data_IF_522331999331
#
_entry.id   IF_522331999331
#
_cell.length_a   1.000
_cell.length_b   1.000
_cell.length_c   1.000
_cell.angle_alpha   90.00
_cell.angle_beta   90.00
_cell.angle_gamma   90.00
#
_symmetry.space_group_name_H-M   'P 1'
#
loop_
_entity.id
_entity.type
_entity.pdbx_description
1 polymer ?
#
# COMPACT_ATOMS: atom_id res chain seq x y z
N UNK A 1 -15.50 -7.15 -12.21
CA UNK A 1 -13.90 -7.52 -12.45
C UNK A 1 -12.95 -6.83 -11.67
N UNK A 2 -12.08 -8.34 -11.46
CA UNK A 2 -10.87 -7.38 -10.61
C UNK A 2 -9.79 -6.56 -10.87
N UNK A 3 -9.37 -5.51 -10.36
CA UNK A 3 -8.73 -4.32 -10.44
C UNK A 3 -7.66 -4.13 -9.23
N UNK A 4 -6.44 -4.39 -9.48
CA UNK A 4 -5.13 -4.76 -8.94
C UNK A 4 -4.92 -2.64 -8.91
N UNK A 5 -4.80 -2.52 -8.03
CA UNK A 5 -4.43 -1.01 -7.83
C UNK A 5 -3.06 -0.16 -7.07
N UNK A 6 -2.12 0.45 -7.54
CA UNK A 6 -0.72 0.50 -6.84
C UNK A 6 -0.58 2.33 -6.73
N UNK A 7 -1.26 3.09 -7.18
CA UNK A 7 -1.13 4.26 -7.12
C UNK A 7 -2.33 5.22 -6.37
N UNK A 8 -2.49 6.28 -7.25
CA UNK A 8 -3.85 6.93 -6.89
C UNK A 8 -5.10 6.17 -6.51
N UNK A 9 -5.32 5.53 -6.47
CA UNK A 9 -6.62 4.86 -6.38
C UNK A 9 -6.42 3.87 -5.24
N UNK A 10 -5.07 4.08 -4.24
CA UNK A 10 -5.19 3.06 -3.48
C UNK A 10 -6.18 3.87 -2.21
N UNK A 11 -6.82 3.19 -1.04
CA UNK A 11 -7.33 3.52 -0.31
C UNK A 11 -6.50 4.71 0.65
N UNK A 12 -6.95 5.81 1.13
CA UNK A 12 -6.08 7.33 1.54
C UNK A 12 -5.42 7.80 0.69
N UNK A 13 -5.75 7.86 -0.89
CA UNK A 13 -4.90 8.37 -1.79
C UNK A 13 -5.84 9.23 -2.36
N UNK A 14 -4.97 10.31 -3.45
CA UNK A 14 -6.23 11.29 -3.94
C UNK A 14 -7.59 11.22 -4.92
N UNK A 15 -7.59 9.49 -5.67
CA UNK A 15 -8.35 8.88 -6.30
C UNK A 15 -8.90 7.96 -5.87
N UNK A 16 -8.92 8.06 -4.66
CA UNK A 16 -9.77 6.24 -4.02
C UNK A 16 -11.11 6.69 -3.99
N UNK A 17 -11.85 8.21 -4.20
CA UNK A 17 -13.23 8.06 -4.09
C UNK A 17 -13.26 7.76 -5.90
N UNK A 18 -12.74 7.18 -6.51
CA UNK A 18 -13.18 6.76 -7.95
C UNK A 18 -13.62 5.65 -7.62
N UNK A 19 -12.97 4.77 -7.16
CA UNK A 19 -13.20 3.04 -6.72
C UNK A 19 -14.43 2.83 -5.69
N UNK A 20 -14.90 3.98 -4.93
CA UNK A 20 -16.03 3.79 -3.87
C UNK A 20 -16.91 3.71 -4.51
N UNK A 21 -17.15 2.54 -3.26
CA UNK A 21 -18.62 1.73 -3.48
C UNK A 21 -18.20 0.31 -4.50
N UNK A 22 -16.76 -0.33 -4.65
CA UNK A 22 -16.00 -1.52 -4.69
C UNK A 22 -15.95 -2.30 -3.81
N UNK A 23 -15.95 -3.43 -3.96
CA UNK A 23 -15.29 -4.82 -2.74
C UNK A 23 -14.16 -4.73 -3.29
N UNK A 24 -13.66 -4.29 -1.15
CA UNK A 24 -11.98 -4.47 -1.45
C UNK A 24 -12.25 -5.92 -1.22
N UNK A 25 -11.04 -6.85 -1.61
CA UNK A 25 -10.41 -7.79 -1.61
C UNK A 25 -9.58 -8.27 -1.07
N UNK A 26 -8.67 -6.96 -0.88
CA UNK A 26 -7.44 -7.45 0.22
C UNK A 26 -6.18 -6.78 -0.65
N UNK A 27 -5.02 -6.80 0.30
CA UNK A 27 -3.87 -6.14 0.09
C UNK A 27 -3.46 -7.22 -1.05
N UNK A 28 -2.51 -6.62 -1.92
CA UNK A 28 -2.14 -7.40 -2.91
C UNK A 28 -0.64 -7.28 -3.65
N UNK A 29 0.18 -8.28 -4.66
CA UNK A 29 1.34 -7.55 -5.17
C UNK A 29 1.62 -8.52 -6.50
N UNK A 30 1.88 -7.68 -7.76
CA UNK A 30 2.73 -7.87 -8.68
C UNK A 30 3.38 -7.96 -8.82
N UNK A 31 4.65 -8.50 -10.25
CA UNK A 31 5.50 -8.48 -10.96
C UNK A 31 5.98 -7.20 -12.01
N UNK A 32 6.52 -5.83 -11.13
CA UNK A 32 6.52 -5.25 -12.42
C UNK A 32 7.55 -4.06 -11.64
N UNK A 33 7.65 -2.84 -12.78
CA UNK A 33 8.65 -1.94 -11.85
C UNK A 33 7.85 -0.66 -12.05
N UNK A 34 7.97 -0.10 -10.93
CA UNK A 34 7.77 1.22 -10.74
C UNK A 34 8.10 2.57 -10.42
N UNK A 35 7.70 3.36 -11.34
CA UNK A 35 8.24 4.98 -11.25
C UNK A 35 7.54 6.20 -10.74
N UNK A 36 8.24 6.86 -10.35
CA UNK A 36 6.99 7.84 -9.99
C UNK A 36 7.17 9.33 -11.09
N UNK A 37 6.25 9.62 -11.83
CA UNK A 37 5.76 10.28 -13.33
C UNK A 37 5.51 12.19 -12.43
N UNK A 38 6.15 12.03 -11.44
CA UNK A 38 5.86 13.81 -10.53
C UNK A 38 5.02 13.90 -10.05
N UNK A 39 3.31 13.22 -10.39
CA UNK A 39 2.41 13.23 -9.35
C UNK A 39 1.39 11.83 -9.42
N UNK A 40 1.95 11.12 -10.14
CA UNK A 40 1.43 9.84 -9.93
C UNK A 40 2.11 8.94 -10.40
N UNK A 41 1.91 7.36 -9.99
CA UNK A 41 2.96 6.48 -10.52
C UNK A 41 2.68 5.78 -11.56
N UNK A 42 3.80 5.18 -12.11
CA UNK A 42 3.26 4.74 -12.88
C UNK A 42 4.09 3.08 -13.21
N UNK A 43 3.46 1.75 -13.50
CA UNK A 43 4.02 0.65 -13.53
C UNK A 43 4.36 0.16 -15.11
N UNK A 44 5.70 0.01 -15.58
CA UNK A 44 5.92 -0.68 -16.80
C UNK A 44 6.59 -2.66 -16.33
N UNK A 45 6.24 -3.55 -17.45
CA UNK A 45 6.43 -5.12 -17.27
C UNK A 45 8.27 -4.74 -16.24
N UNK A 46 8.59 -5.80 -15.62
CA UNK A 46 9.48 -6.10 -15.11
C UNK A 46 9.66 -6.80 -14.04
N UNK A 47 10.08 -7.67 -13.56
CA UNK A 47 10.52 -8.45 -12.03
C UNK A 47 10.45 -7.71 -10.44
N UNK A 48 10.57 -6.99 -10.47
CA UNK A 48 10.56 -6.03 -9.38
C UNK A 48 9.23 -6.27 -8.65
N UNK A 49 8.70 -6.39 -7.31
CA UNK A 49 7.51 -6.37 -6.41
C UNK A 49 6.84 -4.83 -6.60
N UNK A 50 5.39 -4.87 -6.69
CA UNK A 50 4.72 -3.44 -6.74
C UNK A 50 3.68 -3.68 -5.82
N UNK A 51 3.59 -3.30 -4.84
CA UNK A 51 2.58 -3.84 -3.62
C UNK A 51 1.64 -2.59 -3.49
N UNK A 52 0.13 -3.27 -3.47
CA UNK A 52 -1.51 -2.70 -3.75
C UNK A 52 -2.54 -3.06 -3.15
N UNK A 53 -3.90 -2.88 -3.69
CA UNK A 53 -4.86 -3.50 -3.43
C UNK A 53 -5.55 -3.94 -4.29
N UNK A 54 -6.12 -5.14 -4.41
CA UNK A 54 -7.17 -5.95 -4.85
C UNK A 54 -8.61 -5.25 -4.78
N UNK A 55 -9.48 -4.63 -5.68
CA UNK A 55 -11.00 -4.93 -5.50
C UNK A 55 -11.44 -5.91 -6.84
N UNK A 56 -12.93 -5.88 -6.51
CA UNK A 56 -13.76 -6.29 -7.06
C UNK A 56 -14.69 -5.04 -7.54
N UNK A 57 -14.45 -4.37 -8.75
CA UNK A 57 -15.36 -3.37 -9.77
C UNK A 57 -16.03 -3.61 -10.28
N UNK A 58 -17.43 -3.06 -10.04
CA UNK A 58 -18.63 -2.98 -11.00
C UNK A 58 -18.53 -2.21 -12.21
N UNK A 59 -19.28 -2.59 -13.11
CA UNK A 59 -19.19 -2.26 -14.70
C UNK A 59 -19.80 -0.70 -14.42
N UNK A 60 -20.37 -0.34 -13.53
CA UNK A 60 -20.90 1.55 -13.37
C UNK A 60 -19.83 2.02 -12.82
N UNK A 61 -18.72 1.26 -12.56
CA UNK A 61 -17.57 2.05 -11.78
C UNK A 61 -16.23 2.28 -12.94
N UNK A 62 -16.42 1.12 -13.81
CA UNK A 62 -14.82 0.75 -14.26
C UNK A 62 -14.69 2.45 -15.66
N UNK A 63 -15.96 2.72 -16.11
CA UNK A 63 -15.67 3.89 -17.11
C UNK A 63 -15.19 5.16 -16.41
N UNK A 64 -15.46 5.49 -14.75
CA UNK A 64 -14.89 6.32 -14.15
C UNK A 64 -13.64 6.22 -14.02
N UNK A 65 -13.38 5.19 -13.72
CA UNK A 65 -11.74 4.76 -13.56
C UNK A 65 -10.60 4.39 -14.68
N UNK A 66 -11.63 4.27 -16.17
CA UNK A 66 -10.81 4.46 -17.73
C UNK A 66 -11.10 6.33 -17.63
N UNK A 67 -11.69 6.80 -16.99
CA UNK A 67 -11.36 8.11 -17.50
C UNK A 67 -10.50 8.72 -16.60
N UNK A 68 -10.26 8.40 -15.34
CA UNK A 68 -8.95 9.00 -14.62
C UNK A 68 -7.77 8.62 -14.79
N UNK A 69 -7.87 7.49 -15.11
CA UNK A 69 -6.51 6.51 -15.46
C UNK A 69 -6.25 7.05 -17.24
N UNK A 70 -7.15 7.86 -17.77
CA UNK A 70 -6.54 8.23 -19.54
C UNK A 70 -6.93 7.29 -20.37
N UNK A 71 -7.79 6.06 -19.93
CA UNK A 71 -7.30 5.00 -21.15
C UNK A 71 -8.76 5.34 -21.65
N UNK A 72 -8.25 4.93 -23.14
CA UNK A 72 -9.14 5.16 -24.25
C UNK A 72 -8.93 3.42 -25.13
N UNK A 73 -9.74 2.47 -25.04
CA UNK A 73 -9.54 1.45 -25.54
C UNK A 73 -9.76 1.75 -27.18
N UNK A 74 -10.35 2.24 -27.77
CA UNK A 74 -10.47 3.01 -29.15
C UNK A 74 -9.40 4.00 -29.20
N UNK A 75 -8.39 4.25 -28.28
CA UNK A 75 -6.99 5.06 -29.02
C UNK A 75 -6.24 4.37 -27.37
N UNK A 76 -5.39 3.29 -28.20
CA UNK A 76 -3.93 2.76 -27.07
C UNK A 76 -3.17 3.71 -27.38
N UNK A 77 -2.92 4.41 -28.43
CA UNK A 77 -1.44 5.23 -28.26
C UNK A 77 -1.70 6.36 -27.79
N UNK A 78 -2.72 7.16 -28.03
CA UNK A 78 -3.12 8.19 -27.28
C UNK A 78 -3.21 8.02 -26.05
N UNK A 79 -3.64 7.20 -25.21
CA UNK A 79 -4.01 6.66 -23.83
C UNK A 79 -2.61 7.13 -23.34
N UNK A 80 -2.67 7.52 -22.28
CA UNK A 80 -1.87 7.84 -20.66
C UNK A 80 -1.57 6.20 -20.20
N UNK A 81 -2.18 5.63 -19.54
CA UNK A 81 -2.13 4.28 -19.00
C UNK A 81 -3.41 2.72 -20.00
N UNK A 82 -2.74 1.82 -20.19
CA UNK A 82 -3.44 0.54 -20.82
C UNK A 82 -3.45 -0.43 -19.75
N UNK A 83 -4.93 -0.99 -19.97
CA UNK A 83 -5.10 -1.87 -18.90
C UNK A 83 -4.62 -3.22 -19.51
N UNK A 84 -4.12 -4.23 -18.42
CA UNK A 84 -3.83 -5.57 -18.54
C UNK A 84 -3.77 -6.55 -17.60
N UNK A 85 -4.29 -7.08 -18.18
CA UNK A 85 -4.75 -8.95 -16.84
C UNK A 85 -3.19 -9.29 -17.08
N UNK A 86 -3.14 -9.50 -15.80
CA UNK A 86 -1.87 -9.92 -15.22
C UNK A 86 -1.80 -10.81 -13.96
N UNK A 87 -1.03 -11.90 -13.26
CA UNK A 87 -1.21 -12.51 -11.98
C UNK A 87 -0.82 -11.76 -11.28
N UNK A 88 -1.87 -11.87 -9.91
CA UNK A 88 -2.11 -10.98 -8.83
C UNK A 88 -1.32 -11.87 -8.05
N UNK A 89 -1.13 -11.48 -6.65
CA UNK A 89 -1.08 -12.52 -5.54
C UNK A 89 -0.98 -11.49 -4.74
N UNK A 90 -2.82 -12.15 -3.95
CA UNK A 90 -3.19 -12.26 -2.55
C UNK A 90 -1.94 -12.13 -1.32
N UNK A 91 -1.77 -11.38 -0.90
CA UNK A 91 -1.05 -11.40 0.24
C UNK A 91 -1.48 -12.10 1.59
N UNK A 92 -2.66 -12.32 2.04
CA UNK A 92 -3.54 -13.02 3.15
C UNK A 92 -3.36 -14.32 2.68
N UNK A 93 -3.15 -15.06 2.13
CA UNK A 93 -3.28 -16.82 1.47
C UNK A 93 -2.31 -17.01 0.39
N UNK A 94 -1.36 -16.13 -0.15
CA UNK A 94 -0.46 -16.20 -1.49
C UNK A 94 -1.36 -16.81 -2.09
N UNK A 95 -2.64 -16.69 -2.36
CA UNK A 95 -3.60 -17.24 -4.28
C UNK A 95 -3.17 -16.03 -4.66
N UNK A 96 -3.00 -16.85 -5.89
CA UNK A 96 -2.53 -16.25 -6.99
C UNK A 96 -3.99 -16.33 -8.04
N UNK A 97 -4.64 -15.00 -8.08
CA UNK A 97 -6.12 -14.73 -8.74
C UNK A 97 -4.84 -13.71 -10.27
N UNK A 98 -5.63 -13.75 -11.13
CA UNK A 98 -6.20 -12.92 -12.85
C UNK A 98 -6.67 -11.82 -12.51
N UNK A 99 -6.24 -10.97 -12.47
CA UNK A 99 -6.73 -9.12 -12.23
C UNK A 99 -6.34 -8.52 -13.15
N UNK A 100 -6.87 -7.19 -13.79
CA UNK A 100 -6.22 -6.09 -14.64
C UNK A 100 -5.86 -4.94 -13.81
N UNK A 101 -4.53 -4.26 -14.44
CA UNK A 101 -3.98 -3.12 -13.80
C UNK A 101 -3.87 -2.61 -15.24
N UNK A 102 -3.50 -0.75 -14.26
CA UNK A 102 -3.06 -0.02 -15.82
C UNK A 102 -1.78 0.20 -15.84
N UNK A 103 -1.21 0.12 -16.76
CA UNK A 103 0.31 -0.17 -16.99
C UNK A 103 0.41 1.57 -17.62
N UNK A 104 1.76 1.90 -17.46
CA UNK A 104 1.57 3.45 -18.12
C UNK A 104 2.37 3.33 -19.50
N UNK A 105 2.03 3.89 -20.41
CA UNK A 105 2.06 3.74 -21.90
C UNK A 105 2.90 4.53 -22.39
N UNK A 106 3.77 5.26 -21.92
CA UNK A 106 4.69 6.27 -22.20
C UNK A 106 6.24 5.78 -21.54
N UNK A 107 7.28 6.63 -21.83
CA UNK A 107 8.62 6.39 -21.81
C UNK A 107 9.04 7.12 -20.48
N UNK A 108 10.27 5.98 -19.76
CA UNK A 108 10.25 6.49 -18.30
C UNK A 108 11.32 6.92 -17.76
N UNK A 109 12.43 7.24 -19.04
CA UNK A 109 13.44 7.88 -19.16
C UNK A 109 13.79 8.96 -18.09
N UNK A 110 14.65 8.83 -17.17
CA UNK A 110 14.64 10.11 -16.49
C UNK A 110 13.79 10.32 -15.30
N UNK A 111 12.88 9.25 -15.30
CA UNK A 111 11.65 9.47 -14.18
C UNK A 111 12.24 8.60 -12.68
N UNK A 112 11.77 8.92 -12.08
CA UNK A 112 11.59 8.33 -10.18
C UNK A 112 11.56 6.52 -10.27
N UNK A 113 12.83 5.86 -10.02
CA UNK A 113 12.26 4.75 -9.95
C UNK A 113 12.29 4.50 -8.31
N UNK A 114 10.66 3.95 -7.91
CA UNK A 114 10.12 3.40 -6.44
C UNK A 114 10.69 2.23 -6.04
N UNK A 115 12.02 2.10 -5.59
CA UNK A 115 12.66 0.89 -5.44
C UNK A 115 12.52 0.09 -4.47
N UNK A 116 11.04 -0.01 -3.28
CA UNK A 116 10.52 -0.24 -2.38
C UNK A 116 9.06 -1.18 -2.98
N UNK A 117 8.78 -0.78 -3.97
CA UNK A 117 7.43 -1.15 -4.75
C UNK A 117 6.08 -0.96 -4.09
N UNK A 118 6.57 0.06 -3.18
CA UNK A 118 5.31 0.89 -2.55
C UNK A 118 5.15 2.38 -3.00
N UNK A 119 3.96 3.05 -3.19
CA UNK A 119 3.79 4.17 -3.82
C UNK A 119 3.43 4.67 -2.12
N UNK A 120 2.63 4.32 -1.76
CA UNK A 120 2.03 4.82 -0.53
C UNK A 120 3.38 5.40 0.77
N UNK A 121 3.63 4.44 0.74
CA UNK A 121 5.26 4.24 1.41
C UNK A 121 6.11 5.65 0.63
N UNK A 122 6.56 5.49 -0.51
CA UNK A 122 7.26 6.95 -1.47
C UNK A 122 6.69 7.94 -1.39
N UNK A 123 5.44 8.34 -1.39
CA UNK A 123 5.27 9.88 -1.08
C UNK A 123 4.60 9.95 0.51
N UNK A 124 4.70 9.24 1.40
CA UNK A 124 4.68 9.35 2.78
C UNK A 124 6.30 9.99 3.00
N UNK A 125 7.03 9.15 2.88
CA UNK A 125 8.75 9.52 3.15
C UNK A 125 8.68 10.88 2.13
N UNK A 126 8.55 11.06 1.04
CA UNK A 126 9.16 12.30 0.22
C UNK A 126 8.77 13.77 0.63
N UNK A 127 7.01 13.60 1.76
CA UNK A 127 6.16 14.98 1.81
C UNK A 127 6.58 15.18 3.60
N UNK A 128 7.02 14.59 4.21
CA UNK A 128 7.22 14.72 5.31
C UNK A 128 8.48 14.13 6.01
N UNK A 129 8.75 15.27 6.99
CA UNK A 129 10.07 14.94 7.78
C UNK A 129 9.90 13.59 9.33
N UNK A 130 8.38 13.86 9.55
CA UNK A 130 8.06 12.98 10.41
C UNK A 130 6.46 12.13 10.20
N UNK A 131 6.77 10.88 10.43
CA UNK A 131 5.32 9.51 9.61
C UNK A 131 5.27 8.90 10.47
N UNK A 132 3.65 8.50 11.19
CA UNK A 132 3.07 7.76 11.17
C UNK A 132 3.61 7.01 11.82
N UNK A 133 3.77 5.43 12.96
CA UNK A 133 4.37 4.04 12.77
C UNK A 133 3.26 3.65 14.20
N UNK A 134 2.90 2.72 13.25
CA UNK A 134 2.17 1.74 14.12
C UNK A 134 3.31 0.88 14.95
N UNK A 135 3.08 0.83 16.25
CA UNK A 135 3.89 0.61 17.01
C UNK A 135 3.54 -0.96 17.88
N UNK A 136 2.10 -0.78 17.84
CA UNK A 136 1.14 -2.22 18.31
C UNK A 136 -0.34 -2.17 18.06
N UNK A 137 -0.80 -3.08 18.02
CA UNK A 137 -2.57 -2.96 18.05
C UNK A 137 -2.36 -2.82 19.69
N UNK A 138 -3.40 -2.38 20.09
CA UNK A 138 -4.08 -1.73 21.39
C UNK A 138 -3.95 -3.31 22.18
N UNK A 139 -3.48 -3.72 22.97
CA UNK A 139 -4.35 -4.92 23.86
C UNK A 139 -3.08 -6.32 22.53
N UNK A 140 -2.34 -5.80 22.47
CA UNK A 140 -1.50 -6.78 21.48
C UNK A 140 0.11 -7.02 21.92
N UNK A 141 1.05 -7.80 21.55
CA UNK A 141 2.51 -7.25 21.38
C UNK A 141 2.88 -6.49 20.81
N UNK A 142 3.90 -5.46 21.12
CA UNK A 142 4.76 -4.57 20.12
C UNK A 142 5.92 -5.63 19.69
N UNK A 143 6.31 -5.55 18.82
CA UNK A 143 7.19 -6.20 18.45
C UNK A 143 9.02 -6.17 19.03
N UNK A 144 9.57 -6.88 19.05
CA UNK A 144 10.86 -6.64 19.72
C UNK A 144 11.86 -5.50 19.55
N UNK A 145 12.29 -5.32 18.22
CA UNK A 145 12.85 -4.24 17.51
C UNK A 145 12.03 -2.96 17.91
N UNK A 146 11.02 -2.45 18.65
CA UNK A 146 10.29 -1.43 19.25
C UNK A 146 10.83 -1.34 20.41
N UNK A 147 11.70 -2.08 21.07
CA UNK A 147 11.72 -2.00 22.58
C UNK A 147 12.56 -0.91 22.72
N UNK A 148 13.52 -0.69 21.81
CA UNK A 148 14.69 0.05 22.03
C UNK A 148 14.44 1.63 22.16
N UNK A 149 13.26 2.02 21.57
CA UNK A 149 12.53 3.16 20.93
C UNK A 149 12.47 3.98 22.67
N UNK A 150 13.68 4.78 23.02
CA UNK A 150 13.01 5.27 24.75
C UNK A 150 12.49 6.76 24.40
N UNK A 151 11.10 6.75 23.89
CA UNK A 151 10.41 7.37 23.51
C UNK A 151 9.20 7.14 24.02
N UNK A 152 8.07 7.81 24.71
CA UNK A 152 6.51 8.03 25.53
C UNK A 152 5.88 7.74 24.04
N UNK A 153 5.14 6.74 23.24
CA UNK A 153 4.25 6.75 22.28
C UNK A 153 3.18 8.15 22.51
N UNK A 154 3.27 9.10 21.06
CA UNK A 154 2.03 10.01 21.30
C UNK A 154 0.83 8.65 20.92
N UNK A 155 0.24 8.09 22.10
CA UNK A 155 -0.59 7.05 22.00
C UNK A 155 -2.15 8.27 20.94
N UNK A 156 -2.35 8.12 20.02
CA UNK A 156 -3.55 8.53 19.36
C UNK A 156 -4.07 7.06 19.06
N UNK A 157 -5.60 6.96 19.35
CA UNK A 157 -6.32 5.55 18.83
C UNK A 157 -6.55 5.74 17.95
N UNK A 158 -5.87 5.45 16.88
CA UNK A 158 -6.06 4.89 15.65
C UNK A 158 -6.85 3.38 15.09
N UNK A 159 -7.89 3.86 14.11
CA UNK A 159 -8.56 2.56 13.99
C UNK A 159 -7.50 2.15 12.56
N UNK A 160 -7.08 0.98 12.76
CA UNK A 160 -6.99 -0.21 11.03
C UNK A 160 -8.38 -0.74 10.72
N UNK A 161 -8.26 -0.71 9.34
CA UNK A 161 -9.35 -2.10 8.56
C UNK A 161 -8.08 -3.37 8.99
N UNK A 162 -8.76 -4.29 9.18
CA UNK A 162 -8.29 -5.58 9.46
C UNK A 162 -7.88 -5.96 7.78
N UNK A 163 -6.63 -6.49 7.89
CA UNK A 163 -6.71 -7.36 6.40
C UNK A 163 -6.82 -8.57 6.54
N UNK A 164 -7.90 -9.28 5.96
CA UNK A 164 -8.18 -10.19 5.73
C UNK A 164 -6.70 -11.45 5.77
N UNK A 165 -6.80 -12.73 6.96
CA UNK A 165 -5.05 -12.96 6.59
C UNK A 165 -3.62 -12.22 7.06
N UNK A 166 -3.60 -10.99 7.07
CA UNK A 166 -2.17 -9.85 7.26
C UNK A 166 -2.66 -9.43 8.49
N UNK A 167 -2.28 -10.15 9.52
CA UNK A 167 -2.40 -9.35 11.05
C UNK A 167 -1.27 -8.73 11.84
N UNK A 168 -1.35 -7.63 11.81
CA UNK A 168 -0.68 -6.76 12.93
C UNK A 168 -0.52 -7.40 14.54
N UNK A 169 0.51 -8.39 14.66
CA UNK A 169 0.69 -9.09 15.94
C UNK A 169 -0.65 -10.10 16.73
N UNK A 170 -1.28 -10.90 15.44
CA UNK A 170 -1.97 -12.27 15.49
C UNK A 170 -3.40 -11.56 16.17
N UNK A 171 -4.08 -10.31 16.11
CA UNK A 171 -5.40 -10.27 16.42
C UNK A 171 -6.45 -10.91 15.38
N UNK A 172 -7.99 -11.48 16.00
CA UNK A 172 -8.52 -11.85 14.68
C UNK A 172 -9.64 -11.12 15.53
N UNK A 173 -10.77 -11.42 14.54
CA UNK A 173 -12.31 -10.67 14.62
C UNK A 173 -12.40 -9.57 14.91
N UNK A 174 -11.95 -8.15 14.54
CA UNK A 174 -12.34 -7.22 14.73
C UNK A 174 -12.34 -6.26 13.35
N UNK A 175 -13.38 -5.72 12.42
CA UNK A 175 -13.11 -4.85 11.10
C UNK A 175 -12.63 -3.67 11.70
N UNK A 176 -12.19 -3.22 13.08
CA UNK A 176 -11.37 -2.46 12.97
C UNK A 176 -10.48 -2.51 14.55
N UNK A 177 -9.24 -2.26 14.38
CA UNK A 177 -8.45 -2.75 15.67
C UNK A 177 -7.94 -1.16 15.43
N UNK A 178 -7.89 -0.85 17.23
CA UNK A 178 -7.25 0.14 18.02
C UNK A 178 -5.96 -0.16 17.73
N UNK A 179 -4.82 0.70 17.43
CA UNK A 179 -3.45 1.31 17.38
C UNK A 179 -2.70 1.97 18.33
N UNK A 180 -1.25 1.59 18.80
CA UNK A 180 -0.65 2.80 19.40
C UNK A 180 0.05 3.13 18.26
N UNK A 181 0.48 4.01 18.11
CA UNK A 181 1.42 4.95 16.79
C UNK A 181 2.26 5.57 17.68
N UNK A 182 3.02 5.55 16.92
CA UNK A 182 4.28 7.20 17.24
C UNK A 182 4.62 7.61 16.26
N UNK A 183 5.04 8.91 16.52
CA UNK A 183 5.29 9.66 15.46
C UNK A 183 7.37 9.66 15.22
N UNK A 184 7.70 9.27 14.23
CA UNK A 184 9.15 9.23 13.96
C UNK A 184 9.98 9.69 12.76
N UNK A 185 11.41 10.81 13.13
CA UNK A 185 11.71 10.86 11.77
C UNK A 185 12.11 9.79 11.19
N UNK A 186 12.72 9.91 9.78
CA UNK A 186 13.35 9.34 8.25
C UNK A 186 14.15 7.82 8.91
N UNK A 187 14.77 9.08 9.65
CA UNK A 187 16.33 8.21 10.03
C UNK A 187 16.14 6.99 11.25
N UNK A 188 14.86 7.11 12.24
CA UNK A 188 14.39 6.06 13.18
C UNK A 188 14.01 5.41 13.02
N UNK A 189 13.09 5.47 11.55
CA UNK A 189 12.54 4.49 11.06
C UNK A 189 13.33 3.37 10.01
N UNK A 190 14.54 4.11 9.71
CA UNK A 190 15.67 3.18 9.12
C UNK A 190 16.15 2.53 10.46
N UNK A 191 16.69 3.11 11.41
CA UNK A 191 17.37 1.94 12.23
C UNK A 191 15.83 0.72 12.48
N UNK A 192 15.12 1.31 12.63
CA UNK A 192 14.02 0.39 12.98
C UNK A 192 13.94 -0.69 11.80
N UNK A 193 13.86 -0.37 10.31
CA UNK A 193 14.26 -1.14 9.45
C UNK A 193 15.14 -2.15 9.73
N UNK A 194 16.43 -1.87 9.94
CA UNK A 194 17.76 -2.45 9.95
C UNK A 194 17.59 -3.25 11.21
N UNK A 195 17.31 -2.99 12.32
CA UNK A 195 16.62 -4.01 13.67
C UNK A 195 15.87 -4.51 13.29
N UNK A 196 14.59 -4.44 12.17
CA UNK A 196 13.72 -5.60 11.64
C UNK A 196 13.80 -6.42 10.67
N UNK A 197 15.29 -6.44 10.46
CA UNK A 197 16.15 -7.39 8.68
C UNK A 197 14.83 -6.51 7.62
N UNK A 198 14.65 -5.43 7.46
CA UNK A 198 13.37 -5.24 6.18
C UNK A 198 14.58 -5.23 5.19
N UNK A 199 13.74 -5.38 4.34
CA UNK A 199 12.83 -6.39 4.13
C UNK A 199 12.69 -7.65 3.84
N UNK A 200 13.73 -8.62 4.17
CA UNK A 200 14.23 -9.62 4.36
C UNK A 200 13.46 -11.14 5.35
N UNK A 201 13.08 -10.17 6.55
CA UNK A 201 12.29 -10.52 7.62
C UNK A 201 10.99 -9.86 7.66
N UNK A 202 10.96 -8.69 8.19
CA UNK A 202 9.98 -7.94 7.87
C UNK A 202 9.24 -7.06 6.56
N UNK A 203 8.40 -6.81 6.20
CA UNK A 203 7.77 -6.24 5.39
C UNK A 203 7.29 -4.60 5.64
N UNK A 204 8.03 -3.27 5.33
CA UNK A 204 7.54 -2.28 6.01
C UNK A 204 6.39 -1.58 4.87
N UNK A 205 5.07 -1.74 5.16
CA UNK A 205 4.48 -1.04 4.01
C UNK A 205 3.63 0.17 5.25
N UNK A 206 2.80 1.09 3.87
CA UNK A 206 2.16 2.42 4.38
C UNK A 206 0.53 1.73 4.57
N UNK A 207 -0.05 1.99 5.41
CA UNK A 207 -1.68 1.60 5.67
C UNK A 207 -2.86 3.33 5.76
N UNK A 208 -3.41 3.00 5.25
CA UNK A 208 -4.40 4.34 6.41
C UNK A 208 -4.69 3.80 7.62
N UNK A 209 -5.04 4.87 8.39
CA UNK A 209 -5.83 5.17 9.98
C UNK A 209 -6.66 6.11 10.01
N UNK A 210 -7.56 6.05 10.81
CA UNK A 210 -8.30 6.62 11.23
C UNK A 210 -8.32 7.00 12.80
N UNK A 211 -7.36 8.68 12.54
CA UNK A 211 -7.48 9.33 13.84
C UNK A 211 -8.82 9.73 14.84
N UNK A 212 -8.58 10.28 15.66
CA UNK A 212 -9.48 10.50 16.95
C UNK A 212 -10.54 11.71 16.12
N UNK A 213 -10.20 12.26 15.10
CA UNK A 213 -11.07 13.17 14.67
C UNK A 213 -11.96 13.22 13.50
N UNK A 214 -11.83 11.09 13.17
CA UNK A 214 -12.03 10.71 11.97
C UNK A 214 -11.38 11.30 10.51
N UNK A 215 -10.38 11.47 10.55
CA UNK A 215 -9.53 12.47 9.24
C UNK A 215 -8.81 10.87 9.11
N UNK A 216 -9.18 10.35 7.68
CA UNK A 216 -7.81 9.41 7.36
C UNK A 216 -6.06 9.81 6.83
N UNK A 217 -5.74 9.56 7.72
CA UNK A 217 -4.04 9.75 7.51
C UNK A 217 -3.23 8.45 7.42
N UNK A 218 -1.92 8.16 6.78
CA UNK A 218 -1.13 7.22 6.64
C UNK A 218 -0.01 6.99 7.70
N UNK A 219 -0.33 6.00 7.81
CA UNK A 219 1.19 5.03 8.58
C UNK A 219 1.58 4.57 8.77
N UNK A 220 3.25 3.86 8.86
CA UNK A 220 3.81 3.08 8.81
C UNK A 220 3.65 1.83 9.06
N UNK A 221 3.53 0.40 8.88
CA UNK A 221 3.64 -0.68 9.84
C UNK A 221 4.29 -1.64 9.19
N UNK A 222 4.70 -2.67 10.39
CA UNK A 222 5.89 -3.59 9.72
C UNK A 222 4.63 -5.32 10.00
N UNK A 223 4.80 -5.98 8.58
CA UNK A 223 4.36 -7.06 8.49
C UNK A 223 5.20 -8.30 8.73
N UNK A 224 5.41 -9.45 9.17
CA UNK A 224 6.14 -10.91 8.52
C UNK A 224 6.28 -10.46 7.06
N UNK A 225 7.71 -11.06 6.39
CA UNK A 225 7.94 -10.52 5.10
C UNK A 225 6.80 -11.39 4.30
N UNK A 226 5.79 -11.38 3.71
CA UNK A 226 4.83 -12.47 3.06
C UNK A 226 6.01 -13.05 2.02
N UNK A 227 6.91 -12.66 1.65
CA UNK A 227 7.52 -12.75 0.29
C UNK A 227 9.10 -14.02 1.39
N UNK A 228 8.97 -13.76 2.58
CA UNK A 228 10.42 -14.84 3.50
C UNK A 228 10.03 -16.47 3.13
N UNK A 229 10.90 -17.24 2.59
CA UNK A 229 10.44 -18.53 2.39
C UNK A 229 10.86 -19.23 4.33
N UNK A 230 9.78 -20.08 3.93
CA UNK A 230 9.77 -20.47 5.92
C UNK A 230 10.70 -20.95 5.95
#
# INVERSE_FOLDING_TARGET
MQLFVYGGLLKGMALASFIEGSEYLGPAFIRAEIYFLGQFPGIIPGSDIVFGELYEIGDHILPGVDKVEEYYPDDIKGSTYIRKELDVVCLPNRKKVKAEAYFYNKPVEGEIRISNGDYRRFVSEHKKETCWVINSVLGGKTNGFFKDLKRTPLVKNGLIETINGLKPNGIHDKEQLKVNLIKLKKDEILELDKKGNVPTKYARASVPFINDNGETQLAHTYYPNPLSGN
#
